data_IF_811376268997
#
_entry.id   IF_811376268997
#
_cell.length_a   1.000
_cell.length_b   1.000
_cell.length_c   1.000
_cell.angle_alpha   90.00
_cell.angle_beta   90.00
_cell.angle_gamma   90.00
#
_symmetry.space_group_name_H-M   'P 1'
#
loop_
_entity.id
_entity.type
_entity.pdbx_description
1 polymer ?
#
# COMPACT_ATOMS: atom_id res chain seq x y z
N UNK A 1 16.52 -13.11 -4.88
CA UNK A 1 16.66 -12.66 -3.32
C UNK A 1 15.46 -11.83 -2.99
N UNK A 2 15.48 -11.47 -1.78
CA UNK A 2 14.51 -9.80 -1.19
C UNK A 2 14.95 -10.02 0.38
N UNK A 3 14.60 -9.27 0.52
CA UNK A 3 14.43 -8.35 2.06
C UNK A 3 12.68 -8.76 2.60
N UNK A 4 12.76 -9.36 3.58
CA UNK A 4 11.44 -8.87 4.30
C UNK A 4 11.45 -7.76 5.67
N UNK A 5 10.07 -7.18 5.43
CA UNK A 5 9.60 -5.61 6.17
C UNK A 5 10.83 -4.45 6.41
N UNK A 6 11.82 -4.63 4.98
CA UNK A 6 13.39 -3.03 4.57
C UNK A 6 13.72 -3.42 6.18
N UNK A 7 13.40 -4.34 7.16
CA UNK A 7 14.10 -4.03 8.10
C UNK A 7 15.45 -4.32 7.94
N UNK A 8 16.59 -5.21 7.16
CA UNK A 8 17.88 -5.49 7.18
C UNK A 8 17.77 -5.39 5.73
N UNK A 9 19.09 -4.54 5.20
CA UNK A 9 19.32 -4.75 3.94
C UNK A 9 20.20 -5.78 3.56
N UNK A 10 19.94 -7.15 3.99
CA UNK A 10 20.58 -8.59 4.12
C UNK A 10 19.44 -9.42 2.73
N UNK A 11 19.66 -9.80 1.60
CA UNK A 11 19.39 -9.85 0.48
C UNK A 11 18.97 -11.58 1.21
N UNK A 12 17.89 -12.43 1.71
CA UNK A 12 17.35 -13.50 1.86
C UNK A 12 17.19 -14.10 0.93
N UNK A 13 17.61 -15.43 0.77
CA UNK A 13 17.29 -16.40 -0.16
C UNK A 13 15.39 -16.87 0.18
N UNK A 14 14.95 -17.33 -0.95
CA UNK A 14 13.30 -17.44 -0.71
C UNK A 14 12.89 -18.32 0.51
N UNK A 15 13.70 -19.45 0.92
CA UNK A 15 13.73 -20.32 1.86
C UNK A 15 13.44 -19.81 3.11
N UNK A 16 13.80 -18.76 3.17
CA UNK A 16 14.19 -18.24 4.69
C UNK A 16 13.22 -16.93 4.73
N UNK A 17 12.48 -16.62 3.58
CA UNK A 17 11.34 -15.42 3.91
C UNK A 17 10.27 -16.21 4.87
N UNK A 18 9.71 -17.47 4.79
CA UNK A 18 8.77 -17.59 5.29
C UNK A 18 9.09 -17.50 7.20
N UNK A 19 10.25 -17.76 7.76
CA UNK A 19 10.68 -17.88 9.07
C UNK A 19 11.38 -16.23 9.19
N UNK A 20 11.82 -15.73 8.69
CA UNK A 20 11.52 -13.96 8.25
C UNK A 20 10.29 -12.94 9.12
N UNK A 21 9.44 -13.46 8.27
CA UNK A 21 7.96 -12.96 8.04
C UNK A 21 7.34 -13.66 9.60
N UNK A 22 7.45 -14.61 9.91
CA UNK A 22 6.76 -15.50 11.27
C UNK A 22 7.81 -14.93 12.26
N UNK A 23 9.09 -14.15 12.25
CA UNK A 23 9.66 -13.33 13.37
C UNK A 23 8.87 -11.87 13.57
N UNK A 24 9.11 -11.19 12.13
CA UNK A 24 8.32 -9.98 12.13
C UNK A 24 6.77 -9.68 12.63
N UNK A 25 6.30 -10.77 12.15
CA UNK A 25 4.62 -10.93 12.85
C UNK A 25 4.31 -11.26 14.30
N UNK A 26 5.32 -11.41 14.94
CA UNK A 26 5.86 -12.05 16.17
C UNK A 26 6.04 -10.58 16.96
N UNK A 27 6.31 -9.70 16.41
CA UNK A 27 6.58 -8.26 16.99
C UNK A 27 5.07 -7.67 17.49
N UNK A 28 5.22 -6.81 18.27
CA UNK A 28 4.44 -5.85 18.61
C UNK A 28 3.81 -4.84 17.62
N UNK A 29 2.91 -4.71 17.10
CA UNK A 29 2.38 -3.07 16.39
C UNK A 29 2.78 -1.81 17.46
N UNK A 30 3.56 -1.07 16.79
CA UNK A 30 3.52 0.27 17.31
C UNK A 30 2.04 1.32 17.07
N UNK A 31 1.49 0.84 15.81
CA UNK A 31 0.58 1.92 15.47
C UNK A 31 -0.20 0.37 14.74
N UNK A 32 -1.78 1.13 14.99
CA UNK A 32 -2.58 0.54 13.69
C UNK A 32 -3.35 1.19 12.86
N UNK A 33 -3.05 0.89 11.19
CA UNK A 33 -3.65 1.18 10.01
C UNK A 33 -4.97 1.06 9.93
N UNK A 34 -6.05 1.90 9.61
CA UNK A 34 -7.17 1.62 9.13
C UNK A 34 -7.68 2.39 7.99
N UNK A 35 -8.32 2.61 6.82
CA UNK A 35 -8.81 3.30 6.11
C UNK A 35 -9.75 2.77 5.18
N UNK A 36 -10.60 3.74 4.26
CA UNK A 36 -10.93 3.15 3.03
C UNK A 36 -10.69 4.47 2.06
N UNK A 37 -11.18 4.07 0.75
CA UNK A 37 -11.23 4.82 -0.42
C UNK A 37 -13.01 4.82 -1.13
N UNK A 38 -13.23 6.05 -1.36
CA UNK A 38 -14.63 5.88 -2.43
C UNK A 38 -14.17 6.64 -3.61
N UNK A 39 -15.06 5.62 -4.47
CA UNK A 39 -14.39 6.13 -5.94
C UNK A 39 -15.55 6.40 -6.77
N UNK A 40 -15.81 7.87 -7.28
CA UNK A 40 -16.74 7.72 -8.07
C UNK A 40 -16.53 7.34 -9.50
N UNK A 41 -17.17 6.51 -10.36
CA UNK A 41 -17.03 6.04 -11.44
C UNK A 41 -17.50 7.18 -12.46
N UNK A 42 -18.17 8.25 -12.42
CA UNK A 42 -18.50 9.40 -13.72
C UNK A 42 -17.11 10.18 -13.22
N UNK A 43 -16.58 10.66 -12.23
CA UNK A 43 -15.79 11.55 -12.34
C UNK A 43 -14.10 11.26 -12.06
N UNK A 44 -14.30 9.68 -11.61
CA UNK A 44 -12.77 8.60 -11.72
C UNK A 44 -11.84 9.56 -10.50
N UNK A 45 -12.64 10.60 -9.73
CA UNK A 45 -12.22 10.71 -8.50
C UNK A 45 -12.38 9.83 -7.17
N UNK A 46 -11.19 9.65 -6.07
CA UNK A 46 -11.54 9.14 -5.33
C UNK A 46 -11.43 9.64 -4.29
N UNK A 47 -11.98 9.79 -2.78
CA UNK A 47 -11.43 10.20 -1.47
C UNK A 47 -11.50 8.95 -0.76
N UNK A 48 -9.75 9.21 0.15
CA UNK A 48 -9.27 8.39 0.71
C UNK A 48 -8.91 8.87 1.66
N UNK A 49 -9.41 7.88 3.11
CA UNK A 49 -9.03 8.91 3.91
C UNK A 49 -8.61 7.25 4.91
N UNK A 50 -7.43 7.79 5.56
CA UNK A 50 -6.48 6.80 6.73
C UNK A 50 -6.17 7.16 7.67
N UNK A 51 -6.80 6.01 8.78
CA UNK A 51 -6.50 6.59 9.88
C UNK A 51 -5.05 5.54 10.82
N UNK A 52 -4.20 6.27 11.42
CA UNK A 52 -3.41 5.79 11.78
C UNK A 52 -3.37 6.23 13.44
N UNK A 53 -3.72 5.05 14.62
CA UNK A 53 -3.65 5.06 15.58
C UNK A 53 -2.77 4.13 16.42
N UNK A 54 -1.66 5.14 17.44
CA UNK A 54 -0.36 4.82 17.91
C UNK A 54 -1.06 4.17 19.03
N UNK A 55 -0.83 2.60 19.54
CA UNK A 55 -0.88 1.34 19.98
C UNK A 55 0.37 1.83 21.09
N UNK A 56 1.62 2.07 20.54
CA UNK A 56 2.85 2.06 21.31
C UNK A 56 4.02 3.33 21.00
N UNK A 57 4.57 3.71 21.59
CA UNK A 57 5.57 4.92 21.11
C UNK A 57 6.41 4.65 19.92
N UNK A 58 6.27 5.35 19.20
CA UNK A 58 7.49 4.91 18.12
C UNK A 58 8.80 5.56 18.26
N UNK A 59 9.85 4.51 17.92
CA UNK A 59 11.25 4.95 18.36
C UNK A 59 11.91 6.33 17.78
N UNK A 60 11.03 6.94 16.46
CA UNK A 60 11.46 8.11 16.00
C UNK A 60 10.03 9.21 16.52
N UNK A 61 10.56 10.36 15.90
CA UNK A 61 9.72 11.40 17.02
C UNK A 61 8.30 11.73 15.83
N UNK A 62 8.89 11.18 14.33
CA UNK A 62 7.95 11.10 12.85
C UNK A 62 8.16 9.99 12.16
N UNK A 63 6.72 9.62 11.84
CA UNK A 63 6.70 8.48 10.88
C UNK A 63 6.17 9.19 9.41
N UNK A 64 6.33 7.65 8.44
CA UNK A 64 5.61 8.64 6.91
C UNK A 64 4.60 7.23 6.67
N UNK A 65 3.38 7.95 6.63
CA UNK A 65 2.18 7.30 5.75
C UNK A 65 2.43 7.30 4.49
N UNK A 66 2.27 6.26 3.60
CA UNK A 66 2.46 6.12 2.26
C UNK A 66 0.97 5.30 1.43
N UNK A 67 0.29 5.95 0.98
CA UNK A 67 -1.14 5.84 -0.02
C UNK A 67 -0.49 4.97 -1.24
N UNK A 68 -0.78 4.07 -1.75
CA UNK A 68 -0.50 3.31 -3.54
C UNK A 68 -2.14 3.08 -3.64
N UNK A 69 -1.94 3.33 -4.87
CA UNK A 69 -3.08 2.35 -5.71
C UNK A 69 -2.15 1.30 -6.75
N UNK A 70 -2.73 0.23 -6.52
CA UNK A 70 -2.60 -1.14 -6.93
C UNK A 70 -3.86 -1.41 -8.34
N UNK A 71 -2.71 -1.99 -8.96
CA UNK A 71 -4.76 -2.78 -9.83
C UNK A 71 -4.17 -4.69 -9.95
N UNK A 72 -5.29 -5.57 -10.30
CA UNK A 72 -5.43 -6.91 -10.50
C UNK A 72 -5.66 -6.63 -11.73
N UNK A 73 -5.56 -7.78 -12.17
CA UNK A 73 -6.04 -8.60 -13.08
C UNK A 73 -5.76 -7.64 -14.41
N UNK A 74 -4.22 -7.09 -14.88
CA UNK A 74 -3.54 -6.83 -15.78
C UNK A 74 -2.91 -7.89 -16.97
N UNK A 75 -3.29 -8.36 -17.47
CA UNK A 75 -3.23 -9.06 -18.69
C UNK A 75 -1.77 -8.40 -19.68
N UNK A 76 -0.83 -10.04 -19.42
CA UNK A 76 0.39 -9.23 -20.37
C UNK A 76 1.42 -10.70 -20.18
N UNK A 77 2.40 -10.32 -20.86
CA UNK A 77 3.58 -11.59 -20.40
C UNK A 77 4.25 -11.48 -19.34
N UNK A 78 4.58 -12.86 -19.26
CA UNK A 78 5.37 -13.56 -18.01
C UNK A 78 6.56 -14.57 -18.18
N UNK A 79 7.52 -14.24 -18.12
CA UNK A 79 8.80 -15.43 -18.40
C UNK A 79 8.11 -16.25 -17.01
N UNK A 80 8.20 -17.61 -17.54
CA UNK A 80 7.90 -18.82 -16.53
C UNK A 80 6.53 -18.71 -15.87
N UNK A 81 5.53 -17.99 -17.10
CA UNK A 81 4.39 -17.97 -16.75
C UNK A 81 3.70 -19.65 -16.36
N UNK A 82 4.07 -20.30 -17.40
CA UNK A 82 3.97 -21.81 -17.67
C UNK A 82 3.68 -22.40 -16.33
N UNK A 83 4.57 -22.26 -15.60
CA UNK A 83 4.87 -22.72 -14.00
C UNK A 83 3.72 -22.62 -12.75
N UNK A 84 2.73 -21.73 -13.64
CA UNK A 84 1.78 -21.12 -12.58
C UNK A 84 0.31 -21.23 -13.80
N UNK A 85 -0.11 -22.09 -13.99
CA UNK A 85 -0.78 -22.23 -15.03
C UNK A 85 -2.82 -21.96 -14.46
N UNK A 86 -2.18 -21.24 -13.12
CA UNK A 86 -3.57 -21.36 -12.88
C UNK A 86 -3.85 -19.65 -12.87
N UNK A 87 -2.85 -18.61 -13.02
CA UNK A 87 -2.44 -17.52 -13.55
C UNK A 87 -2.70 -17.54 -15.10
N UNK A 88 -2.82 -18.31 -15.67
CA UNK A 88 -2.51 -18.28 -17.77
C UNK A 88 -4.08 -18.21 -17.96
N UNK A 89 -4.36 -17.37 -18.30
CA UNK A 89 -6.01 -16.75 -19.14
C UNK A 89 -5.20 -16.31 -20.39
N UNK A 90 -6.13 -16.82 -22.07
CA UNK A 90 -5.83 -17.07 -22.43
C UNK A 90 -4.41 -17.10 -23.76
N UNK A 91 -3.35 -17.99 -22.86
CA UNK A 91 -2.18 -17.52 -23.51
C UNK A 91 -1.55 -16.14 -22.51
N UNK A 92 -2.00 -15.50 -21.86
CA UNK A 92 -1.39 -14.41 -21.21
C UNK A 92 -1.31 -14.45 -19.88
N UNK A 93 -0.55 -13.76 -18.82
CA UNK A 93 -0.68 -14.53 -17.47
C UNK A 93 -1.16 -12.97 -17.19
N UNK A 94 -2.25 -13.11 -15.70
CA UNK A 94 -3.24 -12.46 -15.27
C UNK A 94 -2.18 -11.57 -14.06
N UNK A 95 -1.56 -10.88 -14.02
CA UNK A 95 -1.01 -9.76 -13.09
C UNK A 95 -1.76 -9.25 -12.06
N UNK A 96 -1.17 -9.54 -10.88
CA UNK A 96 -2.31 -9.00 -9.30
C UNK A 96 -1.36 -8.20 -8.61
N UNK A 97 -1.92 -7.81 -8.15
CA UNK A 97 -1.36 -6.15 -7.09
C UNK A 97 -0.40 -5.32 -7.84
N UNK A 98 -0.39 -4.83 -9.14
CA UNK A 98 0.32 -4.43 -9.89
C UNK A 98 0.26 -2.54 -9.26
N UNK A 99 1.86 -2.46 -8.90
CA UNK A 99 1.91 -0.79 -8.80
C UNK A 99 1.31 -0.01 -9.61
N UNK A 100 0.42 0.70 -9.50
CA UNK A 100 -0.12 1.92 -10.51
C UNK A 100 0.57 3.23 -10.69
N UNK A 101 0.07 3.36 -8.95
CA UNK A 101 0.73 4.91 -8.51
C UNK A 101 0.71 5.50 -7.19
N UNK A 102 1.43 6.16 -6.57
CA UNK A 102 1.25 6.54 -5.41
C UNK A 102 0.20 7.94 -5.14
N UNK A 103 -0.33 7.86 -3.87
CA UNK A 103 -1.42 8.95 -3.94
C UNK A 103 -0.62 10.14 -2.91
N UNK A 104 0.39 9.77 -2.25
CA UNK A 104 1.50 10.23 -1.60
C UNK A 104 2.73 10.55 -2.04
N UNK A 105 3.28 11.73 -1.57
CA UNK A 105 4.45 11.89 -2.15
C UNK A 105 5.22 9.92 -1.73
N UNK A 106 6.66 9.90 -2.93
CA UNK A 106 7.30 8.59 -3.16
C UNK A 106 7.91 7.99 -1.66
N UNK A 107 8.09 8.59 -0.67
CA UNK A 107 8.52 8.66 0.62
C UNK A 107 7.95 8.65 1.50
N UNK A 108 6.02 9.28 0.77
CA UNK A 108 5.31 9.11 2.40
C UNK A 108 5.34 10.27 2.82
N UNK A 109 4.44 10.71 3.15
CA UNK A 109 4.00 12.01 4.08
C UNK A 109 3.89 11.55 5.36
N UNK A 110 4.71 13.14 5.94
CA UNK A 110 5.26 13.07 7.38
C UNK A 110 3.93 12.71 8.08
N UNK A 111 4.42 12.47 9.56
CA UNK A 111 2.88 12.21 10.41
C UNK A 111 3.46 12.36 11.69
N UNK A 112 2.95 13.34 12.61
CA UNK A 112 3.12 13.26 13.77
C UNK A 112 2.35 14.00 14.59
N UNK A 113 2.21 13.68 16.20
CA UNK A 113 3.35 13.05 17.11
C UNK A 113 3.21 11.46 16.63
N UNK A 114 3.94 10.36 17.53
CA UNK A 114 3.94 9.50 16.71
C UNK A 114 3.91 8.35 18.38
N UNK A 115 3.36 8.84 19.77
CA UNK A 115 2.88 8.53 20.65
C UNK A 115 1.77 7.46 21.27
N UNK A 116 2.15 6.82 22.05
CA UNK A 116 0.97 6.31 22.62
C UNK A 116 -0.92 6.52 22.57
N UNK A 117 -1.79 6.28 22.38
CA UNK A 117 -2.64 7.17 22.14
C UNK A 117 -3.33 7.87 21.02
N UNK A 118 -2.42 8.53 20.37
CA UNK A 118 -2.40 9.40 19.31
C UNK A 118 -3.48 8.21 17.85
N UNK A 119 -4.27 9.43 18.04
CA UNK A 119 -4.87 9.07 16.53
C UNK A 119 -4.72 9.90 15.37
N UNK A 120 -4.30 9.66 13.89
CA UNK A 120 -3.82 10.42 13.19
C UNK A 120 -4.96 10.59 11.67
N UNK A 121 -5.87 11.29 11.12
CA UNK A 121 -6.68 10.72 10.06
C UNK A 121 -5.74 12.02 9.07
N UNK A 122 -6.00 11.30 8.07
CA UNK A 122 -5.25 11.66 6.76
C UNK A 122 -6.87 11.60 5.45
N UNK A 123 -6.50 12.54 4.48
CA UNK A 123 -7.89 12.48 3.85
C UNK A 123 -6.99 13.28 2.19
N UNK A 124 -7.29 12.43 1.71
CA UNK A 124 -6.90 12.74 0.00
C UNK A 124 -7.75 12.88 -1.17
N UNK A 125 -7.98 13.84 -1.76
CA UNK A 125 -8.66 13.65 -3.18
C UNK A 125 -7.76 13.05 -4.31
N UNK A 126 -8.01 11.90 -4.96
CA UNK A 126 -7.06 11.97 -6.26
C UNK A 126 -7.86 11.29 -7.05
N UNK A 127 -7.20 12.00 -8.46
CA UNK A 127 -7.37 11.56 -9.39
C UNK A 127 -7.24 10.33 -10.62
N UNK A 128 -8.27 9.44 -10.64
CA UNK A 128 -7.29 8.59 -10.67
C UNK A 128 -7.19 8.64 -12.44
N UNK A 129 -6.17 8.30 -13.30
CA UNK A 129 -5.83 8.34 -14.99
C UNK A 129 -6.72 7.05 -15.12
N UNK A 130 -6.74 7.59 -16.29
CA UNK A 130 -7.60 6.41 -17.77
C UNK A 130 -6.42 5.92 -17.91
N UNK A 131 -5.28 5.77 -17.79
CA UNK A 131 -4.44 4.70 -18.25
C UNK A 131 -3.36 5.38 -17.70
N UNK A 132 -2.09 4.53 -17.36
CA UNK A 132 -0.84 4.39 -17.04
C UNK A 132 0.20 3.98 -17.71
N UNK A 133 1.50 4.76 -18.53
CA UNK A 133 2.43 4.08 -18.62
C UNK A 133 2.81 4.72 -20.07
N UNK A 134 3.90 5.10 -20.49
CA UNK A 134 4.45 5.56 -22.14
C UNK A 134 5.31 4.81 -22.39
N UNK A 135 5.48 4.73 -23.75
CA UNK A 135 4.25 5.10 -25.22
C UNK A 135 2.81 4.26 -24.95
N UNK A 136 3.16 2.95 -24.80
CA UNK A 136 1.54 2.61 -24.81
C UNK A 136 1.02 2.32 -23.12
N UNK A 137 0.34 3.20 -22.56
CA UNK A 137 -0.54 3.01 -21.60
C UNK A 137 -1.31 2.08 -21.42
N UNK A 138 -1.62 1.34 -20.23
CA UNK A 138 -2.33 0.66 -19.88
C UNK A 138 -3.39 1.00 -19.07
N UNK A 139 -4.57 0.57 -19.18
CA UNK A 139 -5.84 1.19 -18.89
C UNK A 139 -5.91 0.91 -17.31
N UNK A 140 -6.44 1.55 -16.86
CA UNK A 140 -6.75 2.21 -15.35
C UNK A 140 -8.59 1.61 -14.80
N UNK A 141 -8.83 0.21 -14.48
CA UNK A 141 -9.88 -0.67 -14.71
C UNK A 141 -10.46 -0.09 -13.26
N UNK A 142 -11.36 0.87 -13.24
CA UNK A 142 -11.92 1.61 -11.61
C UNK A 142 -12.37 0.01 -10.84
N UNK A 143 -12.85 -1.08 -11.19
CA UNK A 143 -13.40 -2.24 -10.54
C UNK A 143 -12.72 -3.65 -9.95
N UNK A 144 -10.88 -3.22 -10.54
CA UNK A 144 -9.96 -3.80 -10.21
C UNK A 144 -8.95 -3.30 -9.30
N UNK A 145 -9.36 -1.73 -8.91
CA UNK A 145 -8.37 -0.62 -8.17
C UNK A 145 -8.32 -1.60 -6.75
N UNK A 146 -6.84 -1.15 -5.97
CA UNK A 146 -7.17 -1.56 -4.77
C UNK A 146 -6.36 -0.54 -4.46
N UNK A 147 -6.43 -0.04 -3.22
CA UNK A 147 -5.60 0.98 -2.37
C UNK A 147 -5.20 0.32 -0.97
N UNK A 148 -3.75 0.56 -0.87
CA UNK A 148 -2.94 0.47 0.49
C UNK A 148 -2.37 1.47 0.75
N UNK A 149 -2.65 1.26 2.00
CA UNK A 149 -1.61 2.21 3.17
C UNK A 149 -0.51 1.65 3.85
N UNK A 150 0.44 2.13 3.86
CA UNK A 150 1.46 2.05 5.75
C UNK A 150 2.00 2.87 5.79
N UNK A 151 2.61 2.66 7.10
CA UNK A 151 3.43 3.63 7.60
C UNK A 151 4.71 3.08 7.91
N UNK A 152 5.55 3.76 7.17
CA UNK A 152 7.51 3.35 7.29
C UNK A 152 7.88 4.55 9.03
N UNK A 153 9.13 4.01 9.59
CA UNK A 153 9.64 4.36 10.26
C UNK A 153 10.52 4.94 10.02
N UNK A 154 11.02 5.62 9.22
CA UNK A 154 12.24 6.90 8.19
C UNK A 154 11.59 6.59 6.61
N UNK A 155 12.27 7.83 6.24
CA UNK A 155 11.96 8.00 5.12
C UNK A 155 14.01 7.42 4.23
N UNK A 156 14.07 7.50 3.67
CA UNK A 156 15.71 7.28 2.64
C UNK A 156 16.36 8.28 2.87
N UNK A 157 17.57 7.89 4.18
CA UNK A 157 18.23 9.24 3.90
C UNK A 157 20.20 8.57 3.84
N UNK A 158 20.87 9.12 3.08
CA UNK A 158 22.04 8.51 3.21
C UNK A 158 23.05 8.03 4.36
N UNK A 159 23.72 6.64 3.83
CA UNK A 159 23.24 5.83 5.17
C UNK A 159 22.23 5.10 5.93
N UNK A 160 21.34 5.37 5.61
CA UNK A 160 20.46 4.87 6.17
C UNK A 160 19.81 3.81 5.94
N UNK A 161 20.29 2.29 6.08
CA UNK A 161 19.84 0.59 4.78
C UNK A 161 18.27 0.69 5.36
N UNK A 162 18.28 0.49 6.67
CA UNK A 162 16.77 -0.07 7.23
C UNK A 162 15.40 0.70 7.36
N UNK A 163 14.38 0.31 6.91
CA UNK A 163 13.23 1.26 6.91
C UNK A 163 11.94 0.41 6.96
N UNK A 164 11.79 0.15 8.23
CA UNK A 164 10.82 -1.13 8.71
C UNK A 164 9.07 -0.45 8.23
N UNK A 165 8.17 -0.94 7.91
CA UNK A 165 7.36 -1.02 7.68
C UNK A 165 6.18 -1.09 9.30
N UNK A 166 6.06 -0.31 9.99
CA UNK A 166 5.44 -0.38 11.13
C UNK A 166 3.95 -1.45 11.22
N UNK A 167 3.27 -0.85 10.34
CA UNK A 167 1.98 -1.37 9.85
C UNK A 167 1.50 -0.92 8.39
N UNK A 168 0.44 -1.86 7.85
CA UNK A 168 0.26 -1.77 6.50
C UNK A 168 -1.53 -2.52 6.59
N UNK A 169 -2.44 -1.84 5.70
CA UNK A 169 -3.44 -2.03 5.24
C UNK A 169 -3.91 -2.13 4.19
N UNK A 170 -4.78 -2.61 3.54
CA UNK A 170 -5.18 -2.84 2.24
C UNK A 170 -6.84 -1.95 2.63
N UNK A 171 -7.04 -1.05 1.50
CA UNK A 171 -8.14 0.07 2.18
C UNK A 171 -9.25 -0.51 1.46
N UNK A 172 -10.54 -0.73 2.53
CA UNK A 172 -11.96 -0.68 1.47
C UNK A 172 -12.31 0.19 1.02
N UNK A 173 -12.48 -0.17 -0.94
CA UNK A 173 -12.67 0.31 -1.91
C UNK A 173 -13.81 0.37 -2.24
N UNK A 174 -14.58 1.06 -2.16
CA UNK A 174 -16.21 1.14 -2.58
C UNK A 174 -16.53 2.24 -3.74
N UNK A 175 -17.46 2.09 -4.26
CA UNK A 175 -17.97 2.97 -5.48
C UNK A 175 -19.04 3.47 -4.98
N UNK A 176 -18.89 5.10 -5.19
CA UNK A 176 -19.89 5.93 -4.92
C UNK A 176 -19.55 7.47 -5.39
N UNK A 177 -20.36 8.22 -4.96
CA UNK A 177 -20.19 10.08 -4.80
C UNK A 177 -18.87 9.80 -3.64
N UNK A 178 -18.03 10.77 -4.37
CA UNK A 178 -16.81 11.13 -3.32
C UNK A 178 -17.46 11.87 -2.23
N UNK A 179 -18.64 12.48 -2.34
CA UNK A 179 -19.37 13.20 -1.14
C UNK A 179 -20.01 12.44 -0.05
N UNK A 180 -20.13 11.11 -0.62
CA UNK A 180 -20.59 9.99 0.70
C UNK A 180 -19.80 10.13 1.86
N UNK A 181 -20.70 10.53 3.34
CA UNK A 181 -20.37 10.26 4.38
C UNK A 181 -20.01 8.78 4.85
N UNK A 182 -18.92 8.12 4.76
CA UNK A 182 -19.39 6.80 5.34
C UNK A 182 -18.96 6.91 6.81
N UNK A 183 -19.39 5.50 7.60
CA UNK A 183 -19.02 5.67 9.19
C UNK A 183 -17.76 5.39 9.44
N UNK A 184 -17.39 5.87 10.63
CA UNK A 184 -15.71 6.10 10.92
C UNK A 184 -15.18 4.64 10.89
N UNK A 185 -14.26 4.17 10.44
CA UNK A 185 -13.40 2.69 10.20
C UNK A 185 -12.64 2.99 11.81
N UNK A 186 -13.17 2.15 13.03
CA UNK A 186 -12.23 1.97 14.29
C UNK A 186 -11.19 1.87 14.05
N UNK A 187 -10.13 2.09 14.19
CA UNK A 187 -8.56 1.78 13.89
C UNK A 187 -8.09 0.66 15.53
#
# INVERSE_FOLDING_TARGET
>A
SGAVNRSEYTALNRGQWASAAAQQMAQAAECNVAGQAVVNPATRMAKITVEVYYTGNSTVDANYLTVMMLQDSIMGSQSGGTSNPEQMINGQYCHMHILRSTVTPTWGEQIAPTTAGTLITKEYMYEIPASIGSPNGVEVDLDNIIFLAFVSESVKTPGNATRPILNACELTTLQGSEDAIFPYIAA
#
